data_IF_502428262840
#
_entry.id   IF_502428262840
#
_cell.length_a   1.000
_cell.length_b   1.000
_cell.length_c   1.000
_cell.angle_alpha   90.00
_cell.angle_beta   90.00
_cell.angle_gamma   90.00
#
_symmetry.space_group_name_H-M   'P 1'
#
loop_
_entity.id
_entity.type
_entity.pdbx_description
1 polymer ?
#
# COMPACT_ATOMS: atom_id res chain seq x y z
N UNK A 1 -2.51 25.38 7.56
CA UNK A 1 -1.25 24.73 7.00
C UNK A 1 -2.05 23.16 7.33
N UNK A 2 -2.26 22.84 5.66
CA UNK A 2 -2.93 21.76 6.13
C UNK A 2 -1.70 20.24 5.83
N UNK A 3 -2.05 19.45 7.02
CA UNK A 3 -1.14 17.99 7.12
C UNK A 3 -1.68 17.38 6.18
N UNK A 4 -0.85 16.61 4.74
CA UNK A 4 -1.63 15.56 4.12
C UNK A 4 -1.11 14.37 4.53
N UNK A 5 -2.34 13.58 5.42
CA UNK A 5 -2.21 12.38 5.95
C UNK A 5 -2.04 10.82 5.11
N UNK A 6 -0.77 10.88 4.57
CA UNK A 6 -0.25 9.35 3.80
C UNK A 6 -0.70 8.59 4.01
N UNK A 7 -2.39 7.43 4.08
CA UNK A 7 -2.21 6.41 4.60
C UNK A 7 -2.22 5.42 3.54
N UNK A 8 -1.02 4.59 4.07
CA UNK A 8 -0.89 3.43 3.36
C UNK A 8 -2.05 2.13 2.88
N UNK A 9 -2.27 1.91 2.17
CA UNK A 9 -3.36 0.53 1.99
C UNK A 9 -2.67 -0.67 1.86
N UNK A 10 -3.40 -1.58 2.14
CA UNK A 10 -3.05 -3.18 1.28
C UNK A 10 -4.00 -3.47 0.73
N UNK A 11 -3.65 -4.08 -0.80
CA UNK A 11 -4.60 -4.24 -1.38
C UNK A 11 -4.28 -5.71 -2.01
N UNK A 12 -5.28 -7.11 -1.83
CA UNK A 12 -5.09 -7.93 -2.00
C UNK A 12 -5.33 -7.83 -3.22
N UNK A 13 -4.96 -8.61 -4.91
CA UNK A 13 -5.29 -8.78 -5.96
C UNK A 13 -5.28 -9.78 -6.51
N UNK A 14 -5.94 -10.34 -7.79
CA UNK A 14 -5.53 -11.15 -9.06
C UNK A 14 -5.63 -10.96 -10.20
N UNK A 15 -4.31 -11.53 -11.14
CA UNK A 15 -4.60 -11.32 -12.34
C UNK A 15 -5.56 -12.02 -13.07
N UNK A 16 -5.92 -11.62 -14.24
CA UNK A 16 -6.64 -12.44 -15.02
C UNK A 16 -6.71 -11.54 -16.25
N UNK A 17 -5.36 -12.73 -17.11
CA UNK A 17 -4.78 -12.29 -18.52
C UNK A 17 -4.35 -11.03 -18.33
N UNK A 18 -4.51 -9.42 -19.19
CA UNK A 18 -3.75 -8.34 -18.99
C UNK A 18 -4.10 -7.57 -17.98
N UNK A 19 -5.46 -7.86 -17.09
CA UNK A 19 -6.21 -6.89 -16.15
C UNK A 19 -5.82 -7.34 -14.72
N UNK A 20 -5.74 -6.53 -13.92
CA UNK A 20 -6.16 -6.64 -12.65
C UNK A 20 -7.03 -6.52 -12.04
N UNK A 21 -7.77 -7.33 -11.40
CA UNK A 21 -8.84 -7.79 -10.83
C UNK A 21 -8.56 -7.76 -8.90
N UNK A 22 -8.92 -6.15 -7.97
CA UNK A 22 -9.07 -5.59 -7.17
C UNK A 22 -9.56 -6.55 -5.98
N UNK A 23 -9.16 -7.28 -4.90
CA UNK A 23 -10.56 -8.01 -4.39
C UNK A 23 -10.91 -7.61 -3.24
N UNK A 24 -9.51 -7.14 -2.00
CA UNK A 24 -10.14 -5.80 -1.12
C UNK A 24 -8.91 -5.22 -1.47
N UNK A 25 -8.83 -4.17 -0.88
CA UNK A 25 -8.22 -2.89 -0.32
C UNK A 25 -8.83 -2.26 1.23
N UNK A 26 -7.83 -2.19 2.19
CA UNK A 26 -8.23 -1.91 3.44
C UNK A 26 -6.81 -0.92 4.13
N UNK A 27 -6.76 -0.27 5.14
CA UNK A 27 -5.92 0.17 5.55
C UNK A 27 -4.83 -0.60 6.37
N UNK A 28 -3.55 -0.16 5.72
CA UNK A 28 -2.18 -0.89 6.43
C UNK A 28 -2.59 -0.87 7.85
N UNK A 29 -2.35 -1.72 8.71
CA UNK A 29 -2.10 -1.95 9.79
C UNK A 29 -0.05 -1.57 10.41
N UNK A 30 -0.22 -1.14 11.57
CA UNK A 30 0.63 -0.47 12.16
C UNK A 30 2.39 -1.39 11.70
N UNK A 31 1.66 -2.46 11.73
CA UNK A 31 2.95 -3.69 11.33
C UNK A 31 3.54 -3.62 10.00
N UNK A 32 2.65 -3.99 9.14
CA UNK A 32 2.60 -3.71 7.92
C UNK A 32 2.82 -2.83 7.08
N UNK A 33 2.79 -1.45 7.61
CA UNK A 33 3.28 -0.30 7.68
C UNK A 33 5.15 -0.32 7.82
N UNK A 34 5.32 -0.41 8.86
CA UNK A 34 6.64 -1.13 9.67
C UNK A 34 7.77 -2.05 8.62
N UNK A 35 7.00 -3.02 8.06
CA UNK A 35 7.26 -3.82 7.30
C UNK A 35 7.34 -3.49 5.84
N UNK A 36 6.95 -3.09 5.24
CA UNK A 36 6.99 -1.71 3.98
C UNK A 36 8.05 -1.46 4.00
N UNK A 37 8.23 -0.28 5.05
CA UNK A 37 9.05 1.04 5.04
C UNK A 37 10.97 0.10 5.70
N UNK A 38 10.73 -1.00 6.01
CA UNK A 38 12.14 -2.10 6.36
C UNK A 38 12.49 -2.31 5.08
N UNK A 39 11.05 -3.01 4.27
CA UNK A 39 11.81 -3.82 2.84
C UNK A 39 12.27 -3.23 2.06
N UNK A 40 11.33 -2.16 1.67
CA UNK A 40 11.34 -0.98 0.43
C UNK A 40 12.04 -0.28 0.76
N UNK A 41 13.06 0.45 1.68
CA UNK A 41 13.77 1.02 1.94
C UNK A 41 14.03 2.28 0.73
N UNK A 42 12.66 2.83 0.47
CA UNK A 42 12.55 3.85 -0.26
C UNK A 42 11.06 4.30 -0.61
N UNK A 43 10.92 4.93 0.10
CA UNK A 43 9.38 5.99 -0.40
C UNK A 43 9.41 6.18 -2.03
N UNK A 44 8.31 5.28 -2.82
CA UNK A 44 7.99 5.58 -3.79
C UNK A 44 7.16 6.59 -3.84
N UNK A 45 7.60 8.16 -4.21
CA UNK A 45 6.85 9.55 -3.93
C UNK A 45 7.91 10.85 -3.17
N UNK A 46 9.32 10.72 -4.01
CA UNK A 46 9.46 12.54 -3.99
C UNK A 46 9.23 12.88 -5.32
#
# INVERSE_FOLDING_TARGET
MSRNAVTETVVVYVERGERLRIISARKATRNERRMYHRESGRSIGR
#
